data_IF_825266999661
#
_entry.id   IF_825266999661
#
_cell.length_a   1.000
_cell.length_b   1.000
_cell.length_c   1.000
_cell.angle_alpha   90.00
_cell.angle_beta   90.00
_cell.angle_gamma   90.00
#
_symmetry.space_group_name_H-M   'P 1'
#
loop_
_entity.id
_entity.type
_entity.pdbx_description
1 polymer ?
#
# COMPACT_ATOMS: atom_id res chain seq x y z
N UNK A 1 -6.66 -7.70 -9.70
CA UNK A 1 -6.38 -6.58 -8.84
C UNK A 1 -7.33 -6.31 -7.75
N UNK A 2 -7.22 -6.39 -6.66
CA UNK A 2 -8.91 -5.39 -6.00
C UNK A 2 -7.87 -4.58 -5.21
N UNK A 3 -8.02 -3.21 -5.29
CA UNK A 3 -7.39 -2.49 -4.57
C UNK A 3 -8.38 -1.59 -3.99
N UNK A 4 -8.85 -1.69 -2.88
CA UNK A 4 -10.13 -1.43 -2.17
C UNK A 4 -9.39 -0.19 -0.60
N UNK A 5 -10.56 0.77 -0.40
CA UNK A 5 -9.79 1.16 0.41
C UNK A 5 -11.43 1.21 1.50
N UNK A 6 -11.22 1.19 2.70
CA UNK A 6 -12.16 1.25 3.76
C UNK A 6 -12.40 2.77 4.61
N UNK A 7 -13.62 3.11 4.67
CA UNK A 7 -13.31 4.54 5.68
C UNK A 7 -14.18 4.22 6.74
N UNK A 8 -13.89 3.99 8.19
CA UNK A 8 -14.64 3.60 9.14
C UNK A 8 -15.10 4.84 10.14
N UNK A 9 -16.70 5.70 10.35
CA UNK A 9 -16.56 6.41 11.28
C UNK A 9 -17.61 5.80 12.18
N UNK A 10 -17.88 6.44 13.50
CA UNK A 10 -18.51 6.42 14.59
C UNK A 10 -19.62 5.03 14.71
N UNK A 11 -19.82 4.74 16.02
CA UNK A 11 -20.53 3.53 16.27
C UNK A 11 -22.33 3.86 16.66
N UNK A 12 -23.35 3.95 15.59
CA UNK A 12 -24.45 3.73 16.25
C UNK A 12 -24.96 2.60 15.38
N UNK A 13 -24.87 1.25 15.52
CA UNK A 13 -25.97 0.55 14.86
C UNK A 13 -26.44 0.19 13.10
N UNK A 14 -24.82 -0.17 12.84
CA UNK A 14 -24.30 -0.16 11.44
C UNK A 14 -23.25 0.46 11.02
N UNK A 15 -21.71 0.50 11.22
CA UNK A 15 -21.09 1.27 10.55
C UNK A 15 -21.41 2.53 9.69
N UNK A 16 -20.90 3.49 9.53
CA UNK A 16 -21.28 4.91 8.33
C UNK A 16 -19.77 3.96 8.30
N UNK A 17 -20.05 3.44 6.64
CA UNK A 17 -18.24 3.20 5.71
C UNK A 17 -18.81 3.42 4.36
N UNK A 18 -17.88 4.01 4.04
CA UNK A 18 -17.76 4.88 2.29
C UNK A 18 -16.41 4.02 1.84
N UNK A 19 -17.17 3.42 1.01
CA UNK A 19 -15.73 2.51 -0.01
C UNK A 19 -15.64 3.78 -1.58
N UNK A 20 -14.23 3.59 -1.51
CA UNK A 20 -13.79 4.75 -2.54
C UNK A 20 -13.00 3.35 -3.39
N UNK A 21 -14.13 3.19 -4.66
CA UNK A 21 -13.34 2.16 -5.47
C UNK A 21 -12.27 3.06 -6.65
N UNK A 22 -10.93 2.74 -6.20
CA UNK A 22 -10.00 3.69 -7.18
C UNK A 22 -9.53 2.44 -8.60
N UNK A 23 -10.49 1.76 -8.70
CA UNK A 23 -9.99 0.40 -10.09
C UNK A 23 -10.86 1.03 -10.89
N UNK A 24 -11.54 1.82 -10.80
CA UNK A 24 -12.46 2.44 -12.03
C UNK A 24 -11.91 3.13 -12.79
N UNK A 25 -11.09 2.60 -13.91
CA UNK A 25 -11.05 3.51 -15.39
C UNK A 25 -8.93 4.21 -14.97
N UNK A 26 -8.40 4.02 -14.40
CA UNK A 26 -6.61 4.52 -14.14
C UNK A 26 -5.76 3.51 -14.16
N UNK A 27 -5.93 2.66 -14.62
CA UNK A 27 -4.77 1.49 -15.31
C UNK A 27 -4.76 0.93 -16.53
N UNK A 28 -4.57 2.34 -17.59
CA UNK A 28 -4.44 2.06 -18.75
C UNK A 28 -2.89 0.74 -18.87
N UNK A 29 -3.40 -0.21 -19.90
CA UNK A 29 -2.11 -1.20 -19.88
C UNK A 29 -1.10 -0.69 -20.43
N UNK A 30 0.33 -1.16 -19.97
CA UNK A 30 1.57 -0.58 -20.28
C UNK A 30 1.95 -0.37 -21.60
N UNK A 31 2.00 0.65 -22.36
CA UNK A 31 2.39 1.25 -23.54
C UNK A 31 3.52 1.74 -23.83
N UNK A 32 4.28 1.61 -23.06
CA UNK A 32 5.77 3.12 -22.95
C UNK A 32 7.15 2.02 -22.61
N UNK A 33 8.21 2.72 -22.74
CA UNK A 33 9.28 2.59 -22.31
C UNK A 33 9.59 2.99 -20.67
N UNK A 34 10.76 1.89 -20.66
CA UNK A 34 11.04 1.55 -18.87
C UNK A 34 11.54 3.02 -18.88
N UNK A 35 11.23 3.81 -17.24
CA UNK A 35 11.71 4.99 -17.11
C UNK A 35 13.32 4.96 -16.23
N UNK A 36 13.61 5.44 -15.40
CA UNK A 36 14.98 5.21 -15.31
C UNK A 36 14.26 4.84 -13.74
N UNK A 37 13.25 5.65 -13.23
CA UNK A 37 12.40 4.96 -12.06
C UNK A 37 11.78 3.83 -11.85
N UNK A 38 11.33 3.51 -13.01
CA UNK A 38 10.73 2.04 -13.34
C UNK A 38 12.15 0.54 -13.34
N UNK A 39 13.36 1.16 -13.84
CA UNK A 39 14.36 0.78 -13.82
C UNK A 39 14.82 0.37 -11.93
N UNK A 40 14.96 1.11 -11.12
CA UNK A 40 15.21 0.99 -10.06
C UNK A 40 14.46 0.77 -9.36
N UNK A 41 12.82 0.09 -9.30
CA UNK A 41 12.10 -0.06 -8.55
C UNK A 41 12.01 -1.57 -8.94
N UNK A 42 12.27 -1.81 -10.03
CA UNK A 42 12.93 -3.89 -10.92
C UNK A 42 13.94 -4.16 -10.51
N UNK A 43 14.89 -3.49 -10.42
CA UNK A 43 16.13 -3.63 -9.45
C UNK A 43 15.52 -3.90 -7.70
N UNK A 44 15.18 -2.97 -7.52
CA UNK A 44 14.84 -3.27 -5.54
C UNK A 44 13.91 -4.67 -5.28
N UNK A 45 12.77 -4.54 -6.53
CA UNK A 45 11.79 -5.37 -6.15
C UNK A 45 12.93 -6.70 -6.69
N UNK A 46 13.90 -6.96 -7.80
CA UNK A 46 14.72 -8.42 -7.67
C UNK A 46 15.51 -8.61 -6.36
N UNK A 47 16.12 -7.67 -6.24
CA UNK A 47 16.93 -8.07 -4.79
C UNK A 47 16.23 -8.03 -3.51
N UNK A 48 14.87 -8.41 -3.10
CA UNK A 48 14.21 -8.23 -2.57
C UNK A 48 12.91 -9.67 -2.33
N UNK A 49 12.76 -9.77 -3.83
CA UNK A 49 12.13 -10.87 -4.02
C UNK A 49 12.54 -12.39 -3.16
N UNK A 50 11.57 -13.04 -3.05
CA UNK A 50 11.99 -14.51 -2.41
C UNK A 50 11.27 -15.83 -3.40
N UNK A 51 11.72 -16.91 -3.81
CA UNK A 51 11.29 -17.75 -4.69
C UNK A 51 10.88 -19.33 -4.16
N UNK A 52 10.70 -20.52 -4.37
CA UNK A 52 9.83 -21.76 -3.83
C UNK A 52 10.78 -22.05 -4.40
N UNK A 53 11.41 -22.03 -5.36
CA UNK A 53 12.60 -22.67 -6.24
C UNK A 53 14.03 -22.44 -5.63
N UNK A 54 15.17 -23.05 -6.14
CA UNK A 54 16.68 -22.44 -5.48
C UNK A 54 16.60 -21.07 -6.26
N UNK A 55 16.85 -20.24 -5.36
CA UNK A 55 17.11 -18.44 -4.99
C UNK A 55 18.16 -18.35 -6.60
N UNK A 56 17.36 -17.61 -7.42
CA UNK A 56 17.82 -17.28 -9.07
C UNK A 56 18.97 -16.61 -8.74
N UNK A 57 20.44 -17.17 -9.24
CA UNK A 57 21.54 -16.32 -9.12
C UNK A 57 21.31 -14.80 -9.39
N UNK A 58 21.23 -13.72 -8.77
CA UNK A 58 21.68 -12.38 -9.20
C UNK A 58 22.50 -11.81 -9.60
N UNK A 59 22.50 -11.89 -10.19
CA UNK A 59 23.69 -10.79 -11.93
C UNK A 59 22.97 -9.87 -12.65
N UNK A 60 23.69 -9.64 -13.40
CA UNK A 60 23.37 -8.17 -14.32
C UNK A 60 22.23 -9.08 -15.41
N UNK A 61 20.87 -8.42 -15.27
CA UNK A 61 20.02 -9.28 -16.67
C UNK A 61 19.25 -8.29 -16.48
N UNK A 62 18.94 -8.19 -18.21
CA UNK A 62 18.18 -7.03 -18.81
C UNK A 62 16.60 -6.65 -17.91
N UNK A 63 16.07 -5.79 -17.81
CA UNK A 63 14.56 -5.71 -16.95
C UNK A 63 13.76 -6.76 -17.53
N UNK A 64 13.16 -6.91 -18.55
CA UNK A 64 12.36 -7.97 -19.03
C UNK A 64 12.57 -9.21 -18.28
N UNK A 65 13.85 -9.67 -18.84
CA UNK A 65 14.65 -11.17 -17.78
C UNK A 65 14.19 -11.03 -16.43
N UNK A 66 14.56 -9.66 -15.53
CA UNK A 66 13.74 -10.04 -14.21
C UNK A 66 12.83 -9.88 -14.18
N UNK A 67 12.20 -9.28 -14.69
CA UNK A 67 9.73 -9.31 -14.73
C UNK A 67 9.24 -10.33 -15.02
N UNK A 68 10.36 -11.07 -16.16
CA UNK A 68 9.43 -12.57 -16.31
C UNK A 68 9.59 -13.75 -15.34
N UNK A 69 11.30 -13.55 -14.77
CA UNK A 69 11.73 -14.29 -13.38
C UNK A 69 11.02 -13.63 -12.11
N UNK A 70 10.65 -12.22 -12.10
CA UNK A 70 10.04 -11.74 -11.13
C UNK A 70 8.36 -12.41 -10.90
N UNK A 71 8.01 -12.68 -11.85
CA UNK A 71 6.54 -13.24 -12.26
C UNK A 71 6.68 -14.68 -11.02
N UNK A 72 7.70 -15.15 -11.34
CA UNK A 72 7.56 -16.78 -10.63
C UNK A 72 7.92 -16.06 -8.79
N UNK A 73 8.27 -15.21 -8.30
CA UNK A 73 8.50 -15.52 -6.84
C UNK A 73 7.33 -15.54 -5.94
N UNK A 74 7.27 -15.99 -5.00
CA UNK A 74 6.23 -15.75 -3.78
C UNK A 74 5.35 -14.55 -4.23
N UNK A 75 5.80 -13.33 -3.65
CA UNK A 75 5.20 -12.47 -4.23
C UNK A 75 4.46 -12.15 -5.56
N UNK A 76 5.13 -11.97 -6.54
CA UNK A 76 4.27 -12.14 -7.76
C UNK A 76 3.48 -13.03 -8.17
N UNK A 77 4.09 -14.43 -7.92
CA UNK A 77 2.57 -15.32 -7.87
C UNK A 77 2.26 -15.81 -9.18
N UNK A 78 2.82 -16.07 -10.61
CA UNK A 78 2.31 -15.79 -11.58
C UNK A 78 2.20 -14.72 -12.26
N UNK A 79 2.10 -13.69 -11.84
CA UNK A 79 1.86 -12.41 -12.93
C UNK A 79 2.71 -12.53 -14.07
N UNK A 80 2.32 -12.00 -14.81
CA UNK A 80 3.10 -11.74 -16.33
C UNK A 80 4.21 -10.44 -16.44
N UNK A 81 4.91 -10.54 -17.04
CA UNK A 81 5.74 -9.26 -17.24
C UNK A 81 4.86 -8.02 -17.69
N UNK A 82 4.35 -8.21 -18.78
CA UNK A 82 3.22 -6.68 -18.71
C UNK A 82 2.54 -6.58 -17.99
N UNK A 83 2.25 -7.19 -16.91
CA UNK A 83 1.47 -6.68 -15.86
C UNK A 83 1.81 -6.18 -14.51
N UNK A 84 3.01 -6.39 -14.29
CA UNK A 84 4.36 -6.27 -13.27
C UNK A 84 4.45 -4.81 -14.28
N UNK A 85 4.34 -4.50 -15.49
CA UNK A 85 4.70 -3.17 -15.87
C UNK A 85 3.54 -2.39 -16.09
N UNK A 86 2.57 -2.61 -16.12
CA UNK A 86 0.98 -1.77 -15.77
C UNK A 86 1.17 -1.89 -14.08
N UNK A 87 1.64 -2.30 -13.61
CA UNK A 87 1.43 -2.54 -12.05
C UNK A 87 2.40 -1.17 -11.89
N UNK A 88 3.82 -0.83 -12.42
CA UNK A 88 4.62 -0.28 -12.01
C UNK A 88 4.22 1.12 -12.77
N UNK A 89 3.67 1.19 -13.76
CA UNK A 89 2.94 2.88 -14.29
C UNK A 89 1.38 3.08 -13.25
N UNK A 90 0.49 1.75 -12.74
CA UNK A 90 -0.52 2.67 -11.75
C UNK A 90 0.06 3.27 -10.64
N UNK A 91 1.79 2.28 -9.98
CA UNK A 91 2.31 2.97 -8.49
C UNK A 91 2.74 4.57 -9.49
N UNK A 92 3.68 4.77 -10.15
CA UNK A 92 4.15 6.01 -10.42
C UNK A 92 2.81 6.90 -11.00
N UNK A 93 1.53 6.69 -11.43
CA UNK A 93 0.52 7.43 -11.43
C UNK A 93 0.07 7.96 -10.10
N UNK A 94 0.14 7.18 -9.13
CA UNK A 94 -0.36 6.99 -7.77
C UNK A 94 0.79 7.97 -7.16
N UNK A 95 2.21 7.50 -7.05
CA UNK A 95 2.89 8.25 -6.17
C UNK A 95 3.04 9.58 -6.63
N UNK A 96 3.29 9.66 -7.68
CA UNK A 96 3.45 11.32 -8.53
C UNK A 96 2.26 12.37 -8.67
N UNK A 97 1.02 11.42 -8.95
CA UNK A 97 -0.22 12.65 -9.19
C UNK A 97 -1.37 12.39 -8.18
N UNK A 98 -2.10 13.25 -7.93
CA UNK A 98 -2.68 13.81 -7.09
C UNK A 98 -4.48 13.27 -7.55
N UNK A 99 -4.75 13.06 -8.30
CA UNK A 99 -6.07 12.61 -8.92
C UNK A 99 -6.93 11.52 -8.08
N UNK A 100 -6.34 10.59 -7.93
CA UNK A 100 -6.74 9.74 -6.83
C UNK A 100 -7.53 10.27 -5.16
N UNK A 101 -6.55 10.88 -5.01
CA UNK A 101 -6.96 11.73 -3.63
C UNK A 101 -8.09 12.71 -3.18
N UNK A 102 -8.44 13.23 -4.65
CA UNK A 102 -9.82 14.07 -4.82
C UNK A 102 -10.97 12.82 -4.69
N UNK A 103 -11.13 11.98 -5.06
CA UNK A 103 -11.87 10.68 -5.16
C UNK A 103 -12.23 10.34 -3.62
N UNK A 104 -11.05 10.65 -2.66
CA UNK A 104 -11.10 10.39 -1.16
C UNK A 104 -11.67 11.16 -0.59
N UNK A 105 -11.06 12.44 -0.59
CA UNK A 105 -11.42 13.72 -0.04
C UNK A 105 -13.28 14.12 -0.22
N UNK A 106 -13.73 13.33 -1.59
CA UNK A 106 -15.03 13.76 -1.63
C UNK A 106 -15.86 12.55 -0.70
N UNK A 107 -15.10 11.31 -0.59
CA UNK A 107 -15.24 10.46 0.22
C UNK A 107 -15.56 10.46 1.36
N UNK A 108 -14.26 11.64 2.10
CA UNK A 108 -14.41 11.78 3.33
C UNK A 108 -15.98 12.88 3.86
N UNK A 109 -15.82 13.66 3.01
CA UNK A 109 -16.76 14.72 3.09
C UNK A 109 -16.31 15.71 4.10
N UNK A 110 -17.15 16.06 5.51
CA UNK A 110 -16.96 17.25 6.38
C UNK A 110 -15.72 16.46 7.93
N UNK A 111 -15.09 15.23 7.80
CA UNK A 111 -14.46 14.26 8.08
C UNK A 111 -14.29 12.49 8.70
N UNK A 112 -13.66 12.46 8.46
CA UNK A 112 -13.08 10.76 8.67
C UNK A 112 -12.88 10.80 9.95
N UNK A 113 -12.92 9.64 11.13
CA UNK A 113 -11.91 9.00 11.74
C UNK A 113 -10.85 8.94 11.53
N UNK A 114 -11.55 7.35 10.86
CA UNK A 114 -10.69 6.56 10.42
C UNK A 114 -10.49 6.51 8.65
N UNK A 115 -9.15 6.54 8.01
CA UNK A 115 -9.38 5.98 6.63
C UNK A 115 -7.99 4.89 6.47
N UNK A 116 -8.94 3.88 5.84
CA UNK A 116 -7.56 2.43 5.69
C UNK A 116 -7.69 3.06 4.04
N UNK A 117 -6.02 2.05 4.37
CA UNK A 117 -5.62 2.36 2.40
C UNK A 117 -5.13 1.40 2.06
N UNK A 118 -5.28 0.23 1.45
CA UNK A 118 -4.47 -1.04 0.79
C UNK A 118 -4.07 -0.39 -0.72
N UNK A 119 -3.01 -1.19 -0.86
CA UNK A 119 -2.02 -1.14 -1.80
C UNK A 119 -2.05 0.34 -2.77
N UNK A 120 -2.53 0.81 -3.55
CA UNK A 120 -2.65 2.22 -4.27
C UNK A 120 -3.67 3.37 -3.21
N UNK A 121 -4.02 2.45 -3.22
CA UNK A 121 -5.31 3.48 -1.95
C UNK A 121 -4.89 3.87 -0.91
N UNK A 122 -3.90 2.99 -0.51
CA UNK A 122 -2.35 3.91 0.59
C UNK A 122 -2.38 4.97 0.29
N UNK A 123 -1.61 5.17 -0.89
CA UNK A 123 -1.26 6.36 -1.49
C UNK A 123 -2.40 7.41 -1.62
N UNK A 124 -3.47 6.91 -2.34
CA UNK A 124 -4.54 8.05 -2.31
C UNK A 124 -5.36 8.34 -1.25
N UNK A 125 -4.94 7.56 0.24
CA UNK A 125 -5.18 8.24 1.32
C UNK A 125 -4.23 9.19 1.53
N UNK A 126 -3.16 8.58 1.72
CA UNK A 126 -1.79 9.62 2.24
C UNK A 126 -2.04 10.80 1.57
N UNK A 127 -2.07 10.88 0.39
CA UNK A 127 -1.97 12.21 -0.27
C UNK A 127 -3.52 13.23 0.08
N UNK A 128 -4.62 12.15 0.21
CA UNK A 128 -5.18 13.07 0.60
C UNK A 128 -5.55 14.10 2.03
N UNK A 129 -5.17 12.85 2.27
CA UNK A 129 -5.01 13.20 4.56
C UNK A 129 -3.51 14.66 4.67
N UNK A 130 -3.07 14.43 3.54
CA UNK A 130 -2.01 15.53 3.60
C UNK A 130 -2.88 17.23 3.54
N UNK A 131 -3.74 17.00 3.28
CA UNK A 131 -4.75 18.45 2.72
C UNK A 131 -5.98 18.85 3.54
N UNK A 132 -6.40 17.48 4.02
CA UNK A 132 -7.71 17.59 5.29
C UNK A 132 -7.47 15.98 6.29
N UNK A 133 -7.34 17.08 7.41
CA UNK A 133 -6.95 15.88 8.59
C UNK A 133 -7.69 14.55 8.90
N UNK A 134 -7.62 13.42 9.37
CA UNK A 134 -8.15 12.64 10.21
C UNK A 134 -7.69 11.96 11.19
N UNK A 135 -8.75 11.53 12.16
CA UNK A 135 -7.85 11.03 13.79
C UNK A 135 -6.85 9.60 13.13
N UNK A 136 -6.94 8.98 12.19
CA UNK A 136 -6.27 8.15 12.28
C UNK A 136 -5.86 7.50 10.47
N UNK A 137 -4.58 7.17 10.35
CA UNK A 137 -4.16 6.34 8.74
C UNK A 137 -3.62 5.16 9.26
N UNK A 138 -4.60 4.10 8.70
CA UNK A 138 -4.12 2.44 8.60
C UNK A 138 -3.48 2.22 6.85
N UNK A 139 -2.49 2.39 6.62
CA UNK A 139 -2.01 1.59 5.66
C UNK A 139 -1.65 0.24 5.48
N UNK A 140 -2.56 -0.05 4.44
CA UNK A 140 -1.83 -1.57 4.16
C UNK A 140 -0.95 -2.48 2.90
N UNK A 141 0.13 -2.84 2.69
CA UNK A 141 1.23 -3.57 1.69
C UNK A 141 1.15 -2.74 0.60
N UNK A 142 1.21 -0.97 1.31
CA UNK A 142 1.72 0.04 0.74
C UNK A 142 2.69 0.27 -0.12
N UNK A 143 3.27 1.20 -1.48
CA UNK A 143 4.01 1.64 -1.78
C UNK A 143 4.50 2.76 -1.41
N UNK A 144 4.48 3.60 -0.83
CA UNK A 144 4.58 4.93 0.11
C UNK A 144 6.30 4.85 0.20
N UNK A 145 6.77 4.21 0.85
CA UNK A 145 8.46 3.71 0.85
C UNK A 145 9.33 4.19 -0.52
N UNK A 146 8.22 3.88 -1.45
CA UNK A 146 9.24 4.25 -2.55
C UNK A 146 9.75 5.27 -3.04
N UNK A 147 8.68 6.51 -2.66
CA UNK A 147 8.59 8.03 -2.74
C UNK A 147 8.08 8.38 -1.61
N UNK A 148 9.56 8.79 -0.43
CA UNK A 148 9.22 9.33 0.90
C UNK A 148 8.65 11.13 0.89
N UNK A 149 7.98 11.19 1.09
CA UNK A 149 7.18 12.82 1.16
C UNK A 149 6.73 13.33 2.69
N UNK A 150 6.73 14.57 2.73
CA UNK A 150 5.81 14.67 4.14
C UNK A 150 4.97 14.08 4.26
N UNK A 151 4.96 13.75 5.60
CA UNK A 151 3.41 12.43 6.25
C UNK A 151 2.10 13.39 6.21
N UNK A 152 1.24 12.77 6.33
CA UNK A 152 -0.03 13.37 6.43
C UNK A 152 -0.52 13.82 8.07
N UNK A 153 -1.67 14.69 7.77
CA UNK A 153 -1.94 15.42 8.83
C UNK A 153 -2.68 14.40 9.89
N UNK A 154 -2.33 13.35 10.43
CA UNK A 154 -3.20 12.48 10.98
C UNK A 154 -2.91 12.52 12.86
N UNK A 155 -3.41 12.28 13.60
CA UNK A 155 -2.97 11.83 15.31
C UNK A 155 -2.28 10.44 15.22
N UNK A 156 -2.66 9.27 14.59
CA UNK A 156 -2.05 8.15 14.16
C UNK A 156 -2.01 7.97 12.66
N UNK A 157 -0.90 7.56 12.50
CA UNK A 157 -0.52 6.48 11.62
C UNK A 157 0.03 5.05 11.84
N UNK A 158 -0.96 4.35 11.58
CA UNK A 158 -0.41 2.67 11.27
C UNK A 158 -0.11 2.03 9.83
N UNK A 159 1.38 1.01 9.75
CA UNK A 159 1.58 0.50 8.64
C UNK A 159 1.20 -0.85 8.83
N UNK A 160 0.34 -1.39 7.96
CA UNK A 160 0.37 -3.17 8.20
C UNK A 160 1.51 -3.53 6.78
N UNK A 161 2.38 -4.15 7.18
CA UNK A 161 2.89 -4.57 5.77
C UNK A 161 3.50 -6.52 5.90
N UNK A 162 3.24 -6.77 5.33
CA UNK A 162 3.81 -8.46 4.80
C UNK A 162 5.55 -8.38 4.93
N UNK A 163 5.84 -9.84 5.69
CA UNK A 163 7.38 -9.35 5.73
C UNK A 163 7.80 -10.36 4.27
N UNK A 164 6.92 -10.20 3.42
CA UNK A 164 6.93 -10.97 2.02
C UNK A 164 6.81 -9.70 1.05
N UNK A 165 6.71 -8.56 1.09
CA UNK A 165 6.16 -7.43 0.34
C UNK A 165 6.70 -6.49 -0.38
N UNK A 166 7.25 -7.60 -1.40
CA UNK A 166 8.09 -6.71 -2.26
C UNK A 166 8.21 -5.39 -2.81
N UNK A 167 6.64 -5.04 -2.99
CA UNK A 167 6.43 -3.91 -3.53
C UNK A 167 7.68 -2.76 -2.83
N UNK A 168 7.27 -2.94 -1.89
CA UNK A 168 8.13 -1.80 -1.27
C UNK A 168 9.32 -2.16 -0.73
N UNK A 169 9.90 -3.24 -1.28
CA UNK A 169 11.24 -3.96 -1.05
C UNK A 169 11.05 -4.24 0.91
N UNK A 170 9.98 -4.96 1.15
CA UNK A 170 10.32 -5.27 2.21
C UNK A 170 10.72 -4.57 3.36
N UNK A 171 10.85 -3.18 2.82
CA UNK A 171 10.62 -2.48 3.98
C UNK A 171 9.21 -1.74 4.35
N UNK A 172 9.27 -1.31 5.91
CA UNK A 172 8.16 -0.80 6.35
C UNK A 172 8.23 0.95 6.42
N UNK A 173 6.82 1.15 6.91
CA UNK A 173 7.43 3.01 6.45
C UNK A 173 7.89 3.98 7.81
N UNK A 174 7.97 3.43 8.70
CA UNK A 174 8.74 3.90 9.84
C UNK A 174 10.23 4.74 9.54
N UNK A 175 11.01 3.81 8.78
CA UNK A 175 12.79 4.01 7.84
C UNK A 175 12.02 5.57 7.24
N UNK A 176 11.15 5.52 6.16
CA UNK A 176 10.85 6.33 5.52
C UNK A 176 10.80 8.08 6.37
N UNK A 177 9.38 7.61 7.54
CA UNK A 177 8.45 8.82 7.55
C UNK A 177 9.07 9.13 9.64
N UNK A 178 9.42 7.72 9.78
CA UNK A 178 9.61 8.11 11.67
C UNK A 178 8.22 8.45 12.55
N UNK A 179 7.05 8.76 12.12
CA UNK A 179 5.83 9.05 12.32
C UNK A 179 4.83 7.80 12.47
N UNK A 180 5.12 7.13 11.70
CA UNK A 180 4.62 5.77 11.39
C UNK A 180 4.60 4.57 12.34
N UNK A 181 3.98 3.44 13.11
CA UNK A 181 4.43 2.50 13.81
C UNK A 181 3.81 1.46 12.51
N UNK A 182 4.97 0.54 12.25
CA UNK A 182 4.75 -0.74 11.28
C UNK A 182 4.16 -1.80 12.00
N UNK A 183 3.16 -2.69 11.53
CA UNK A 183 2.71 -3.78 12.19
C UNK A 183 3.03 -4.98 10.98
N UNK A 184 4.10 -5.80 11.12
CA UNK A 184 4.24 -6.94 10.56
C UNK A 184 3.55 -7.90 10.40
N UNK A 185 3.35 -8.80 9.71
CA UNK A 185 2.47 -10.24 9.40
C UNK A 185 3.07 -10.58 8.23
N UNK A 186 2.85 -11.96 8.58
CA UNK A 186 3.60 -13.10 7.93
C UNK A 186 1.93 -14.30 7.44
N UNK A 187 1.41 -13.11 6.30
CA UNK A 187 0.20 -14.11 5.28
C UNK A 187 1.25 -14.28 3.96
N UNK A 188 0.70 -15.83 3.59
CA UNK A 188 1.02 -16.22 2.29
C UNK A 188 0.72 -15.38 1.03
N UNK A 189 1.81 -14.52 1.09
CA UNK A 189 1.89 -13.50 -0.26
C UNK A 189 1.45 -13.70 -1.26
N UNK A 190 1.07 -15.13 -1.54
CA UNK A 190 0.14 -15.46 -2.96
C UNK A 190 -0.79 -14.99 -2.69
N UNK A 191 -1.33 -14.76 -1.63
CA UNK A 191 -2.93 -14.07 -1.52
C UNK A 191 -2.94 -12.90 -1.44
N UNK A 192 -2.55 -11.95 -2.17
CA UNK A 192 -2.35 -10.25 -2.46
C UNK A 192 -3.72 -9.58 -2.61
N UNK A 193 -4.93 -10.64 -3.05
CA UNK A 193 -6.01 -10.12 -2.37
C UNK A 193 -5.75 -9.22 -0.45
N UNK A 194 -6.74 -7.96 -0.61
CA UNK A 194 -6.82 -7.19 1.24
C UNK A 194 -7.08 -8.25 1.78
N UNK A 195 -7.79 -9.51 1.12
CA UNK A 195 -8.88 -10.46 2.34
C UNK A 195 -7.33 -11.16 3.79
N UNK A 196 -6.56 -11.37 2.94
CA UNK A 196 -5.65 -12.07 3.98
C UNK A 196 -4.86 -11.13 5.06
N UNK A 197 -4.25 -9.89 4.62
CA UNK A 197 -4.04 -8.68 5.38
C UNK A 197 -5.53 -8.66 6.52
N UNK A 198 -6.72 -8.10 6.26
CA UNK A 198 -7.89 -7.72 6.88
C UNK A 198 -7.89 -8.77 7.62
N UNK A 199 -7.90 -10.38 7.24
CA UNK A 199 -8.14 -11.43 8.15
C UNK A 199 -7.47 -11.52 9.63
N UNK A 200 -6.38 -10.51 9.22
CA UNK A 200 -5.06 -11.45 10.26
C UNK A 200 -5.29 -10.45 11.91
N UNK A 201 -4.55 -11.19 12.80
CA UNK A 201 -4.82 -10.79 14.19
C UNK A 201 -4.04 -9.36 14.34
N UNK A 202 -2.88 -9.29 13.51
CA UNK A 202 -2.43 -8.23 13.24
C UNK A 202 -3.10 -7.16 13.03
N UNK A 203 -3.98 -6.99 11.74
CA UNK A 203 -5.08 -6.12 11.36
C UNK A 203 -5.85 -5.86 12.85
N UNK A 204 -6.80 -6.88 13.24
CA UNK A 204 -7.95 -6.74 13.91
C UNK A 204 -7.07 -5.87 15.04
N UNK A 205 -5.73 -6.03 15.72
CA UNK A 205 -4.79 -5.12 16.73
C UNK A 205 -5.16 -3.62 16.54
N UNK A 206 -4.25 -3.39 15.02
CA UNK A 206 -4.03 -2.26 14.54
C UNK A 206 -5.34 -1.16 14.67
N UNK A 207 -6.58 -2.24 14.28
CA UNK A 207 -7.93 -1.36 14.12
C UNK A 207 -8.65 -1.20 15.50
N UNK A 208 -8.63 -2.05 16.41
CA UNK A 208 -8.27 -1.73 18.14
C UNK A 208 -7.47 -0.54 18.33
N UNK A 209 -6.52 -0.28 18.60
CA UNK A 209 -5.61 0.49 18.36
C UNK A 209 -5.62 1.87 18.03
N UNK A 210 -6.29 2.21 17.07
CA UNK A 210 -6.16 3.39 15.94
C UNK A 210 -7.71 3.86 16.74
N UNK A 211 -9.03 3.01 17.03
CA UNK A 211 -9.84 3.15 17.19
C UNK A 211 -9.96 3.73 18.94
N UNK A 212 -9.14 3.33 19.84
CA UNK A 212 -9.14 3.08 21.14
C UNK A 212 -9.23 4.91 21.23
N UNK A 213 -10.04 5.39 22.36
CA UNK A 213 -10.31 7.16 22.99
C UNK A 213 -8.57 7.35 23.27
N UNK A 214 -8.48 8.25 23.19
CA UNK A 214 -6.69 9.24 23.52
C UNK A 214 -7.16 8.88 25.10
N UNK A 215 -6.50 8.14 25.84
CA UNK A 215 -5.74 8.42 27.17
C UNK A 215 -5.39 9.13 27.76
N UNK A 216 -6.27 10.25 28.43
CA UNK A 216 -6.25 11.65 29.06
C UNK A 216 -4.69 11.21 29.68
N UNK A 217 -4.11 12.22 29.47
CA UNK A 217 -2.58 12.04 30.33
C UNK A 217 -3.60 11.84 32.21
N UNK A 218 -2.47 11.03 32.66
CA UNK A 218 -3.02 10.95 33.96
C UNK A 218 -2.38 12.21 35.08
N UNK A 219 -3.10 12.96 35.29
CA UNK A 219 -2.71 14.19 36.09
C UNK A 219 -2.07 13.89 37.33
#
# INVERSE_FOLDING_TARGET
>A
MMDGLALAGRPVVEPDVSFVNLDDGDVEPWRGELTAWDLTVISGWWQTARFDVPEPVRGPLPPEEILERLGTSRYFAGIPADELKSTLAAMRAFLFERRAADRVLEAMGDGADVVIGHALGAVAAFNALRRAPADALVTVGSPLALNPQVGPVVRRWCNVVDVHDTLAFNEGLVSSYGLVSDTWLDCDPRLRAPRPYLASPEFGRVLADVSAPAVAPLG
#
